data_IF_283415642154
#
_entry.id   IF_283415642154
#
_cell.length_a   1.000
_cell.length_b   1.000
_cell.length_c   1.000
_cell.angle_alpha   90.00
_cell.angle_beta   90.00
_cell.angle_gamma   90.00
#
_symmetry.space_group_name_H-M   'P 1'
#
loop_
_entity.id
_entity.type
_entity.pdbx_description
1 polymer ?
#
# COMPACT_ATOMS: atom_id res chain seq x y z
N UNK A 1 16.11 14.97 -18.25
CA UNK A 1 15.51 15.39 -17.00
C UNK A 1 15.17 13.92 -16.50
N UNK A 2 15.87 12.81 -15.53
CA UNK A 2 15.48 11.76 -14.87
C UNK A 2 14.59 12.74 -13.43
N UNK A 3 12.95 12.17 -13.74
CA UNK A 3 12.76 12.72 -12.23
C UNK A 3 13.03 11.66 -11.41
N UNK A 4 13.84 12.08 -10.39
CA UNK A 4 13.92 11.51 -9.23
C UNK A 4 12.58 10.64 -8.41
N UNK A 5 12.22 9.28 -9.35
CA UNK A 5 11.19 8.50 -8.88
C UNK A 5 11.85 8.45 -7.38
N UNK A 6 10.88 9.10 -6.20
CA UNK A 6 10.77 9.06 -4.82
C UNK A 6 10.90 7.58 -4.45
N UNK A 7 11.76 7.13 -4.00
CA UNK A 7 12.03 6.06 -3.89
C UNK A 7 11.52 5.74 -2.69
N UNK A 8 10.04 5.46 -1.80
CA UNK A 8 9.20 5.37 -1.33
C UNK A 8 10.31 4.27 -0.29
N UNK A 9 10.65 4.25 0.75
CA UNK A 9 11.44 3.39 1.68
C UNK A 9 10.38 2.34 1.69
N UNK A 10 10.69 1.34 1.41
CA UNK A 10 10.13 -0.48 1.48
C UNK A 10 9.68 -0.59 2.95
N UNK A 11 10.44 0.00 3.59
CA UNK A 11 10.25 -0.28 5.28
C UNK A 11 8.92 0.74 5.52
N UNK A 12 8.90 2.06 5.20
CA UNK A 12 7.47 2.70 5.88
C UNK A 12 6.64 2.59 5.07
N UNK A 13 6.65 2.06 3.77
CA UNK A 13 5.38 1.32 3.49
C UNK A 13 4.85 0.50 4.27
N UNK A 14 5.68 -0.74 4.06
CA UNK A 14 5.39 -1.74 5.30
C UNK A 14 4.73 -1.03 6.47
N UNK A 15 5.36 -0.28 7.21
CA UNK A 15 4.64 0.16 8.58
C UNK A 15 3.42 0.73 8.16
N UNK A 16 3.06 1.01 7.24
CA UNK A 16 1.68 2.33 6.75
C UNK A 16 0.99 0.67 6.70
N UNK A 17 1.33 0.09 5.47
CA UNK A 17 0.11 -1.37 5.53
C UNK A 17 0.02 -1.98 6.78
N UNK A 18 0.70 -2.31 7.37
CA UNK A 18 0.37 -2.69 8.59
C UNK A 18 -0.07 -2.48 9.91
N UNK A 19 -0.26 -1.03 9.79
CA UNK A 19 -0.76 -0.33 10.44
C UNK A 19 -2.40 -0.18 10.19
N UNK A 20 -2.32 0.49 8.62
CA UNK A 20 -3.93 0.15 8.05
C UNK A 20 -4.52 -1.20 7.98
N UNK A 21 -4.28 -2.17 7.69
CA UNK A 21 -4.94 -3.25 7.24
C UNK A 21 -4.24 -4.35 8.01
N UNK A 22 -4.59 -4.70 9.81
CA UNK A 22 -3.97 -5.72 11.15
C UNK A 22 -4.24 -7.08 10.46
N UNK A 23 -4.71 -7.58 9.58
CA UNK A 23 -5.09 -9.05 9.03
C UNK A 23 -3.95 -9.35 8.13
N UNK A 24 -3.29 -8.46 7.71
CA UNK A 24 -2.53 -8.91 6.91
C UNK A 24 -1.17 -9.07 7.74
N UNK A 25 -0.96 -10.62 7.38
CA UNK A 25 0.64 -11.08 7.81
C UNK A 25 1.72 -10.59 7.55
N UNK A 26 2.98 -10.49 7.68
CA UNK A 26 4.23 -9.80 7.38
C UNK A 26 4.43 -10.56 6.04
N UNK A 27 4.24 -11.54 5.74
CA UNK A 27 4.61 -11.98 4.60
C UNK A 27 4.07 -11.26 3.13
N UNK A 28 2.16 -11.93 3.48
CA UNK A 28 1.51 -10.77 2.76
C UNK A 28 2.21 -9.25 2.11
N UNK A 29 2.13 -8.92 3.55
CA UNK A 29 2.90 -7.29 2.99
C UNK A 29 3.91 -7.39 2.65
N UNK A 30 5.23 -8.11 2.61
CA UNK A 30 5.87 -8.61 2.06
C UNK A 30 5.84 -8.46 0.41
N UNK A 31 4.62 -9.25 -0.41
CA UNK A 31 4.91 -9.39 -1.37
C UNK A 31 4.06 -8.13 -1.87
N UNK A 32 3.09 -7.79 -1.34
CA UNK A 32 2.35 -6.24 -1.67
C UNK A 32 2.99 -5.15 -1.85
N UNK A 33 4.50 -5.09 -0.92
CA UNK A 33 5.40 -3.91 -1.43
C UNK A 33 5.66 -3.74 -2.74
N UNK A 34 5.47 -4.85 -3.27
CA UNK A 34 6.15 -4.36 -4.71
C UNK A 34 4.84 -4.39 -5.59
N UNK A 35 3.93 -4.24 -5.53
CA UNK A 35 2.72 -4.40 -6.37
C UNK A 35 1.48 -4.26 -5.88
N UNK A 36 1.02 -3.02 -6.33
CA UNK A 36 -0.52 -2.71 -6.13
C UNK A 36 -1.36 -3.94 -6.31
N UNK A 37 -1.10 -4.38 -7.63
CA UNK A 37 -2.41 -5.42 -8.14
C UNK A 37 -2.57 -6.22 -6.81
N UNK A 38 -1.00 -6.58 -6.38
CA UNK A 38 -1.52 -7.86 -5.03
C UNK A 38 -1.95 -7.19 -4.10
N UNK A 39 -1.76 -6.05 -3.45
CA UNK A 39 -2.76 -5.80 -2.66
C UNK A 39 -3.79 -5.46 -2.90
N UNK A 40 -4.49 -5.63 -4.01
CA UNK A 40 -6.21 -5.53 -4.19
C UNK A 40 -6.42 -7.10 -4.08
N UNK A 41 -5.29 -7.90 -4.30
CA UNK A 41 -5.89 -9.54 -4.65
C UNK A 41 -5.92 -9.99 -2.71
N UNK A 42 -4.67 -9.65 -2.14
CA UNK A 42 -5.25 -9.59 -0.72
C UNK A 42 -6.01 -9.22 -0.25
N UNK A 43 -6.71 -7.95 -0.40
CA UNK A 43 -7.64 -7.36 0.49
C UNK A 43 -9.07 -8.18 0.02
N UNK A 44 -8.80 -8.68 -1.40
CA UNK A 44 -10.10 -9.28 -1.99
C UNK A 44 -10.28 -10.76 -1.07
N UNK A 45 -8.51 -11.92 -0.60
CA UNK A 45 -8.84 -12.75 -0.25
C UNK A 45 -8.88 -13.01 1.35
N UNK A 46 -8.40 -11.79 1.93
CA UNK A 46 -8.35 -11.56 3.21
C UNK A 46 -9.52 -10.78 4.16
N UNK A 47 -9.82 -9.82 3.18
CA UNK A 47 -11.14 -9.17 4.18
C UNK A 47 -12.44 -9.53 3.43
N UNK A 48 -12.56 -10.00 2.10
CA UNK A 48 -13.67 -10.24 1.63
C UNK A 48 -13.95 -9.04 0.66
N UNK A 49 -13.55 -7.75 0.36
CA UNK A 49 -13.42 -6.98 -0.33
C UNK A 49 -13.87 -7.19 -1.71
N UNK A 50 -15.15 -6.42 -1.84
CA UNK A 50 -15.44 -6.21 -3.56
C UNK A 50 -14.29 -5.42 -3.95
N UNK A 51 -13.90 -6.14 -6.03
CA UNK A 51 -12.73 -5.79 -6.63
C UNK A 51 -12.83 -3.71 -6.25
N UNK A 52 -13.69 -3.16 -6.62
CA UNK A 52 -13.84 -2.20 -6.84
C UNK A 52 -13.23 -1.30 -5.23
N UNK A 53 -13.63 -1.84 -3.93
CA UNK A 53 -13.32 -1.34 -2.89
C UNK A 53 -12.01 -1.81 -2.57
N UNK A 54 -11.64 -2.67 -2.85
CA UNK A 54 -10.02 -2.48 -2.53
C UNK A 54 -9.23 -1.81 -3.61
N UNK A 55 -9.50 -1.89 -4.79
CA UNK A 55 -8.98 -0.74 -5.76
C UNK A 55 -8.92 0.58 -4.94
N UNK A 56 -10.18 1.03 -4.84
CA UNK A 56 -10.26 2.10 -4.21
C UNK A 56 -9.80 2.98 -3.08
N UNK A 57 -9.57 1.34 -1.74
CA UNK A 57 -8.84 1.44 -0.53
C UNK A 57 -7.39 1.96 -1.04
N UNK A 58 -6.87 0.55 -1.77
CA UNK A 58 -5.50 1.21 -2.52
C UNK A 58 -5.19 2.03 -3.01
N UNK A 59 -5.50 2.86 -3.67
CA UNK A 59 -5.55 4.44 -4.76
C UNK A 59 -5.95 4.94 -3.51
N UNK A 60 -6.65 5.24 -2.56
CA UNK A 60 -6.67 5.80 -1.24
C UNK A 60 -5.61 6.10 0.04
N UNK A 61 -5.28 4.83 -0.57
CA UNK A 61 -3.75 4.75 0.47
C UNK A 61 -2.47 5.23 0.34
N UNK A 62 -2.51 5.06 -1.24
CA UNK A 62 -1.07 5.65 -1.89
C UNK A 62 -1.20 7.00 -2.18
N UNK A 63 -2.41 7.45 -2.21
CA UNK A 63 -2.51 9.16 -2.45
C UNK A 63 -2.49 9.82 -1.18
N UNK A 64 -2.87 9.54 -0.01
CA UNK A 64 -2.69 10.10 1.29
C UNK A 64 -1.26 9.60 2.22
N UNK A 65 -0.67 8.48 1.45
CA UNK A 65 0.84 8.16 1.85
C UNK A 65 2.09 8.88 1.50
N UNK A 66 1.66 9.25 -0.28
CA UNK A 66 2.51 10.37 -0.78
C UNK A 66 2.30 11.65 -0.12
N UNK A 67 1.05 11.99 0.34
CA UNK A 67 0.69 13.55 0.66
C UNK A 67 1.46 13.51 1.92
N UNK A 68 1.60 12.54 2.79
CA UNK A 68 1.74 12.31 4.20
C UNK A 68 3.32 12.72 3.99
N UNK A 69 4.36 11.90 3.11
CA UNK A 69 5.58 11.70 2.59
C UNK A 69 5.95 13.16 1.90
N UNK A 70 5.48 13.49 1.37
CA UNK A 70 5.84 15.50 0.79
C UNK A 70 5.84 16.48 1.95
N UNK A 71 4.49 16.25 2.26
CA UNK A 71 4.61 17.08 4.09
C UNK A 71 5.75 17.08 4.26
N UNK A 72 6.26 15.87 5.01
CA UNK A 72 7.15 15.97 5.96
C UNK A 72 8.65 15.61 5.76
N UNK A 73 9.03 15.86 4.47
CA UNK A 73 10.36 16.46 3.67
C UNK A 73 10.40 18.31 3.71
#
# INVERSE_FOLDING_TARGET
>A
MAHPNGLIPRRLLRGEITCRWHELTSSDVEECTSDRAKLIEVLQARYGYARRRAEKEVELFFLEFRDRLRLAA
#
